data_IF_392343347288
#
_entry.id   IF_392343347288
#
_cell.length_a   1.000
_cell.length_b   1.000
_cell.length_c   1.000
_cell.angle_alpha   90.00
_cell.angle_beta   90.00
_cell.angle_gamma   90.00
#
_symmetry.space_group_name_H-M   'P 1'
#
loop_
_entity.id
_entity.type
_entity.pdbx_description
1 polymer ?
#
# COMPACT_ATOMS: atom_id res chain seq x y z
N UNK A 1 50.19 24.34 39.95
CA UNK A 1 48.91 24.75 38.87
C UNK A 1 48.55 24.20 38.19
N UNK A 2 47.80 23.04 37.73
CA UNK A 2 48.02 22.19 36.28
C UNK A 2 46.55 23.86 35.76
N UNK A 3 47.77 23.70 34.37
CA UNK A 3 47.11 24.45 32.88
C UNK A 3 46.63 23.74 32.32
N UNK A 4 45.33 23.99 32.48
CA UNK A 4 44.47 23.57 31.54
C UNK A 4 44.53 24.10 29.92
N UNK A 5 45.06 23.05 29.28
CA UNK A 5 44.77 23.21 27.82
C UNK A 5 43.19 23.44 27.65
N UNK A 6 42.91 24.57 26.37
CA UNK A 6 42.00 25.13 25.61
C UNK A 6 42.32 24.17 24.38
N UNK A 7 41.10 24.00 23.77
CA UNK A 7 40.90 23.87 22.46
C UNK A 7 41.73 24.73 21.32
N UNK A 8 42.41 24.32 20.52
CA UNK A 8 42.56 25.34 19.70
C UNK A 8 41.92 25.38 18.29
N UNK A 9 42.06 26.49 17.01
CA UNK A 9 41.06 26.60 16.27
C UNK A 9 41.27 25.65 15.06
N UNK A 10 42.29 25.12 15.22
CA UNK A 10 42.67 24.04 14.09
C UNK A 10 41.79 22.41 14.52
N UNK A 11 41.80 22.19 15.98
CA UNK A 11 41.05 21.12 16.49
C UNK A 11 39.18 21.16 16.80
N UNK A 12 39.24 22.76 16.51
CA UNK A 12 37.60 23.07 16.31
C UNK A 12 37.31 22.57 14.97
N UNK A 13 37.71 23.11 14.11
CA UNK A 13 37.72 22.71 12.62
C UNK A 13 37.68 21.40 12.16
N UNK A 14 38.69 20.51 12.66
CA UNK A 14 39.19 19.11 12.45
C UNK A 14 37.68 18.36 12.87
N UNK A 15 37.12 18.56 14.17
CA UNK A 15 36.22 18.08 14.90
C UNK A 15 34.90 18.37 14.01
N UNK A 16 34.65 19.61 13.51
CA UNK A 16 33.35 19.83 13.11
C UNK A 16 33.72 19.32 11.70
N UNK A 17 34.76 18.92 10.69
CA UNK A 17 34.86 18.34 9.90
C UNK A 17 33.90 17.08 9.58
N UNK A 18 35.18 16.10 10.80
CA UNK A 18 34.46 15.16 10.82
C UNK A 18 33.22 14.20 11.46
N UNK A 19 32.58 15.68 12.34
CA UNK A 19 31.11 15.62 12.42
C UNK A 19 30.31 15.58 10.79
N UNK A 20 30.92 16.74 10.21
CA UNK A 20 30.14 16.83 9.20
C UNK A 20 30.27 15.66 7.86
N UNK A 21 31.22 14.63 7.72
CA UNK A 21 31.72 13.94 7.13
C UNK A 21 30.49 12.25 7.51
N UNK A 22 30.55 12.04 8.83
CA UNK A 22 29.75 11.57 9.46
C UNK A 22 28.74 12.02 8.74
N UNK A 23 28.03 12.74 9.54
CA UNK A 23 26.63 13.12 9.27
C UNK A 23 26.35 12.91 7.68
N UNK A 24 26.98 13.13 7.07
CA UNK A 24 26.83 12.86 5.40
C UNK A 24 26.39 11.31 5.16
N UNK A 25 27.43 10.73 5.47
CA UNK A 25 27.29 8.85 5.64
C UNK A 25 25.60 8.58 6.15
N UNK A 26 25.81 8.97 7.49
CA UNK A 26 24.10 8.49 7.86
C UNK A 26 22.92 8.83 7.02
N UNK A 27 22.73 9.79 5.93
CA UNK A 27 21.36 10.26 4.99
C UNK A 27 20.99 9.02 4.71
N UNK A 28 22.09 8.26 3.44
CA UNK A 28 21.36 7.38 2.45
C UNK A 28 21.12 5.90 2.98
N UNK A 29 21.35 5.49 4.01
CA UNK A 29 21.06 4.48 4.96
C UNK A 29 19.97 4.12 5.60
N UNK A 30 19.65 5.38 6.06
CA UNK A 30 18.23 6.22 6.75
C UNK A 30 16.83 5.89 5.49
N UNK A 31 17.47 6.27 4.48
CA UNK A 31 16.87 6.30 3.15
C UNK A 31 16.55 4.86 2.03
N UNK A 32 17.04 4.19 2.81
CA UNK A 32 17.19 3.17 2.41
C UNK A 32 16.11 2.05 2.88
N UNK A 33 16.34 2.18 4.31
CA UNK A 33 15.64 1.76 5.43
C UNK A 33 14.19 2.19 5.28
N UNK A 34 13.47 3.12 5.44
CA UNK A 34 12.23 4.23 5.17
C UNK A 34 11.71 3.19 3.98
N UNK A 35 12.42 3.26 2.82
CA UNK A 35 11.89 2.95 1.44
C UNK A 35 11.46 1.20 1.65
N UNK A 36 12.82 0.38 2.14
CA UNK A 36 12.63 -0.81 2.80
C UNK A 36 11.12 -1.23 3.73
N UNK A 37 11.23 -0.50 4.36
CA UNK A 37 9.69 -0.87 5.07
C UNK A 37 8.50 -0.41 4.55
N UNK A 38 8.37 0.61 3.59
CA UNK A 38 7.77 0.91 2.70
C UNK A 38 7.50 0.18 1.64
N UNK A 39 7.95 -0.48 1.26
CA UNK A 39 7.67 -2.07 0.26
C UNK A 39 7.05 -2.93 0.92
N UNK A 40 7.65 -3.52 2.01
CA UNK A 40 7.36 -4.21 3.04
C UNK A 40 5.86 -4.14 3.62
N UNK A 41 5.44 -2.96 3.71
CA UNK A 41 4.15 -2.24 4.47
C UNK A 41 3.01 -2.26 2.70
N UNK A 42 3.42 -1.74 1.57
CA UNK A 42 2.62 -2.13 0.55
C UNK A 42 2.61 -3.40 -0.12
N UNK A 43 3.42 -4.15 -0.11
CA UNK A 43 3.33 -6.14 0.18
C UNK A 43 2.09 -6.68 0.79
N UNK A 44 2.02 -6.09 2.13
CA UNK A 44 1.35 -6.54 3.36
C UNK A 44 -0.32 -5.52 2.68
N UNK A 45 -0.37 -4.54 2.32
CA UNK A 45 -1.38 -3.78 1.90
C UNK A 45 -1.99 -4.24 0.81
N UNK A 46 -1.20 -4.86 -0.49
CA UNK A 46 -1.65 -5.38 -1.52
C UNK A 46 -2.16 -6.90 -1.07
N UNK A 47 -1.69 -7.69 -0.33
CA UNK A 47 -2.28 -8.86 0.42
C UNK A 47 -3.19 -8.70 0.91
N UNK A 48 -3.43 -8.13 1.94
CA UNK A 48 -4.60 -7.40 2.81
C UNK A 48 -5.90 -7.55 1.83
N UNK A 49 -6.00 -6.50 0.38
CA UNK A 49 -6.75 -5.92 -0.14
C UNK A 49 -7.75 -7.15 -0.97
N UNK A 50 -6.14 -7.77 -1.96
CA UNK A 50 -6.48 -8.87 -2.43
C UNK A 50 -7.02 -10.55 -2.09
N UNK A 51 -6.98 -10.27 -0.69
CA UNK A 51 -7.40 -11.60 0.40
C UNK A 51 -8.93 -11.12 0.34
N UNK A 52 -9.24 -9.74 0.73
CA UNK A 52 -10.65 -9.48 1.07
C UNK A 52 -11.25 -9.49 -0.76
N UNK A 53 -11.09 -9.60 -1.60
CA UNK A 53 -11.38 -9.34 -3.14
C UNK A 53 -12.07 -10.73 -2.85
N UNK A 54 -10.79 -11.84 -2.90
CA UNK A 54 -10.87 -13.11 -3.05
C UNK A 54 -12.07 -13.96 -2.27
N UNK A 55 -12.06 -13.08 -0.87
CA UNK A 55 -13.18 -13.70 -0.11
C UNK A 55 -14.49 -13.08 -0.23
N UNK A 56 -14.53 -11.76 -0.76
CA UNK A 56 -16.06 -11.70 -1.32
C UNK A 56 -16.61 -12.32 -2.58
N UNK A 57 -15.29 -12.70 -3.53
CA UNK A 57 -15.74 -13.50 -4.58
C UNK A 57 -15.85 -14.82 -4.11
N UNK A 58 -15.34 -15.64 -3.12
CA UNK A 58 -15.78 -17.02 -2.47
C UNK A 58 -17.59 -17.01 -2.28
N UNK A 59 -17.54 -15.44 -1.58
CA UNK A 59 -18.87 -15.55 -1.00
C UNK A 59 -20.11 -15.06 -1.85
N UNK A 60 -19.56 -15.05 -3.48
CA UNK A 60 -20.37 -14.67 -4.27
C UNK A 60 -20.91 -16.11 -4.93
N UNK A 61 -19.72 -17.03 -5.58
CA UNK A 61 -19.82 -18.41 -5.59
C UNK A 61 -20.37 -19.14 -4.88
N UNK A 62 -20.39 -19.15 -3.10
CA UNK A 62 -21.23 -19.56 -2.43
C UNK A 62 -23.06 -19.52 -2.54
N UNK A 63 -23.35 -18.31 -2.98
CA UNK A 63 -24.38 -17.71 -3.16
C UNK A 63 -24.91 -17.22 -2.02
N UNK A 64 -23.61 -16.44 -1.24
CA UNK A 64 -24.51 -15.54 -0.15
C UNK A 64 -24.80 -13.93 -0.80
N UNK A 65 -24.74 -13.77 -1.66
CA UNK A 65 -24.02 -12.55 -2.66
C UNK A 65 -25.38 -12.51 -3.37
N UNK A 66 -26.00 -11.31 -3.62
CA UNK A 66 -27.14 -11.66 -4.60
C UNK A 66 -26.53 -11.66 -6.06
N UNK A 67 -26.84 -12.61 -6.58
CA UNK A 67 -25.84 -12.87 -8.51
C UNK A 67 -27.27 -12.27 -9.05
N UNK A 68 -26.28 -11.24 -9.59
CA UNK A 68 -27.52 -10.80 -11.25
C UNK A 68 -26.51 -11.72 -12.25
N UNK A 69 -27.21 -11.40 -13.50
CA UNK A 69 -26.84 -12.44 -14.57
C UNK A 69 -25.08 -11.04 -15.42
N UNK A 70 -25.52 -10.15 -15.05
CA UNK A 70 -24.14 -9.17 -15.27
C UNK A 70 -22.86 -9.05 -14.07
N UNK A 71 -22.94 -9.68 -12.93
CA UNK A 71 -22.07 -9.87 -12.07
C UNK A 71 -20.76 -10.90 -12.85
N UNK A 72 -19.59 -9.92 -12.70
CA UNK A 72 -18.38 -11.30 -13.10
C UNK A 72 -17.57 -12.01 -11.04
N UNK A 73 -18.81 -11.52 -10.15
CA UNK A 73 -18.72 -12.01 -9.19
C UNK A 73 -17.30 -11.37 -7.98
N UNK A 74 -17.06 -10.52 -8.77
CA UNK A 74 -15.93 -9.04 -8.04
C UNK A 74 -17.03 -8.43 -7.51
N UNK A 75 -15.91 -7.52 -6.31
CA UNK A 75 -16.97 -6.69 -5.98
C UNK A 75 -16.66 -5.02 -6.73
N UNK A 76 -18.25 -4.77 -6.76
CA UNK A 76 -18.09 -3.37 -7.96
C UNK A 76 -16.96 -2.63 -7.40
N UNK A 77 -16.71 -2.46 -6.28
CA UNK A 77 -16.34 -0.86 -5.91
C UNK A 77 -15.12 -1.42 -4.67
N UNK A 78 -13.87 -1.00 -3.87
CA UNK A 78 -13.42 -1.40 -3.06
C UNK A 78 -14.13 -0.72 -1.98
N UNK A 79 -14.81 0.29 -2.04
CA UNK A 79 -16.21 0.51 -0.82
C UNK A 79 -16.69 -0.69 -0.23
N UNK A 80 -17.33 -1.67 -0.99
CA UNK A 80 -18.15 -2.48 -1.05
C UNK A 80 -17.55 -3.56 0.33
N UNK A 81 -16.17 -3.68 -0.49
CA UNK A 81 -15.48 -4.56 1.01
C UNK A 81 -15.86 -4.29 2.47
N UNK A 82 -15.34 -3.05 2.53
CA UNK A 82 -15.55 -2.24 3.98
C UNK A 82 -16.88 -2.44 4.82
N UNK A 83 -17.98 -1.34 3.76
CA UNK A 83 -19.12 -1.11 4.15
C UNK A 83 -20.18 -2.85 4.51
N UNK A 84 -19.70 -3.74 3.63
CA UNK A 84 -20.03 -4.98 3.28
C UNK A 84 -21.55 -4.82 2.45
N UNK A 85 -21.08 -6.90 2.66
CA UNK A 85 -22.96 -6.50 1.62
C UNK A 85 -24.22 -7.72 2.32
N UNK A 86 -25.30 -7.51 2.34
CA UNK A 86 -26.16 -8.24 2.81
C UNK A 86 -26.11 -10.40 2.58
N UNK A 87 -25.96 -10.36 3.71
CA UNK A 87 -25.67 -12.91 3.48
C UNK A 87 -27.34 -12.96 2.96
N UNK A 88 -27.86 -13.27 1.88
CA UNK A 88 -28.89 -13.34 1.28
C UNK A 88 -29.06 -14.97 2.22
N UNK A 89 -28.33 -15.64 2.73
CA UNK A 89 -28.56 -17.10 3.01
C UNK A 89 -28.71 -17.26 4.60
N UNK A 90 -27.99 -16.17 5.26
CA UNK A 90 -28.98 -16.10 6.88
C UNK A 90 -29.91 -15.65 6.98
N UNK A 91 -30.76 -15.91 8.05
CA UNK A 91 -32.41 -15.93 8.20
C UNK A 91 -32.08 -13.96 8.66
N UNK A 92 -31.26 -13.41 8.94
CA UNK A 92 -31.51 -12.47 9.51
C UNK A 92 -30.80 -10.92 8.50
N UNK A 93 -30.26 -11.99 7.27
CA UNK A 93 -29.52 -11.13 6.47
C UNK A 93 -28.66 -10.13 7.09
N UNK A 94 -27.89 -11.07 7.83
CA UNK A 94 -26.45 -10.63 8.39
C UNK A 94 -25.76 -9.84 7.21
N UNK A 95 -24.74 -8.45 7.51
CA UNK A 95 -23.62 -7.99 6.54
C UNK A 95 -22.88 -8.49 6.52
N UNK A 96 -21.62 -9.27 5.63
CA UNK A 96 -20.48 -9.49 5.64
C UNK A 96 -19.75 -8.46 5.17
N UNK A 97 -18.85 -8.16 6.12
CA UNK A 97 -17.73 -7.48 5.99
C UNK A 97 -16.32 -8.14 5.28
N UNK A 98 -15.37 -8.16 4.16
CA UNK A 98 -14.32 -8.19 3.60
C UNK A 98 -13.27 -8.07 4.78
N UNK A 99 -13.16 -6.45 4.83
CA UNK A 99 -12.02 -5.75 5.25
C UNK A 99 -12.65 -4.95 6.64
N UNK A 100 -11.97 -4.52 7.48
CA UNK A 100 -12.03 -3.87 8.63
C UNK A 100 -11.88 -2.09 7.62
N UNK A 101 -11.16 -1.99 7.16
CA UNK A 101 -10.32 -0.56 6.84
C UNK A 101 -9.99 -0.87 5.28
N UNK A 102 -9.98 -0.19 4.26
CA UNK A 102 -8.73 -0.15 3.28
C UNK A 102 -7.67 0.56 3.79
N UNK A 103 -6.92 -0.39 3.59
CA UNK A 103 -5.14 0.66 3.79
C UNK A 103 -4.84 1.51 2.76
N UNK A 104 -4.01 2.80 3.05
CA UNK A 104 -3.58 3.58 2.23
C UNK A 104 -2.50 2.77 1.50
N UNK A 105 -2.00 3.40 0.19
CA UNK A 105 -1.06 2.73 -0.23
C UNK A 105 0.26 3.65 -0.10
N UNK A 106 1.14 3.36 1.09
CA UNK A 106 2.49 3.83 1.47
C UNK A 106 3.45 4.60 0.67
N UNK A 107 3.28 4.43 -0.66
CA UNK A 107 3.85 4.75 -1.91
C UNK A 107 3.38 5.74 -3.18
N UNK A 108 2.26 6.28 -1.99
CA UNK A 108 1.17 7.20 -2.37
C UNK A 108 1.75 9.03 -2.25
N UNK A 109 2.18 9.61 -3.06
CA UNK A 109 2.73 10.78 -2.76
C UNK A 109 1.05 11.94 -2.01
N UNK A 110 0.45 11.90 -3.01
CA UNK A 110 -1.06 12.55 -2.47
C UNK A 110 -1.49 12.52 -1.09
N UNK A 111 -1.25 13.38 -0.26
CA UNK A 111 -1.92 13.16 1.10
C UNK A 111 -3.10 13.22 1.51
N UNK A 112 -3.34 14.21 0.55
CA UNK A 112 -5.11 14.49 0.68
C UNK A 112 -6.08 13.42 -0.45
N UNK A 113 -5.67 12.53 -0.64
CA UNK A 113 -6.00 11.72 -1.54
C UNK A 113 -7.21 10.50 -0.68
N UNK A 114 -8.37 9.97 -0.75
CA UNK A 114 -8.31 9.17 0.52
C UNK A 114 -7.74 7.71 0.50
N UNK A 115 -8.05 6.88 1.47
CA UNK A 115 -6.80 5.53 0.99
C UNK A 115 -7.65 4.68 -0.59
N UNK A 116 -8.76 4.60 -0.44
CA UNK A 116 -9.73 4.29 -1.72
C UNK A 116 -8.88 4.96 -3.02
N UNK A 117 -8.74 6.52 -3.44
CA UNK A 117 -8.02 6.58 -4.57
C UNK A 117 -6.58 6.52 -4.39
N UNK A 118 -6.10 6.34 -2.92
CA UNK A 118 -4.54 5.85 -3.57
C UNK A 118 -4.10 4.83 -4.32
N UNK A 119 -4.93 3.85 -4.43
CA UNK A 119 -4.92 2.73 -5.66
C UNK A 119 -5.17 2.62 -7.19
N UNK A 120 -4.46 2.08 -7.66
CA UNK A 120 -4.67 1.93 -8.89
C UNK A 120 -5.83 0.86 -8.62
N UNK A 121 -6.98 0.70 -9.94
CA UNK A 121 -7.54 -0.88 -10.00
C UNK A 121 -7.94 -1.30 -11.13
N UNK A 122 -7.80 -2.57 -10.88
CA UNK A 122 -7.63 -3.26 -12.25
C UNK A 122 -9.20 -4.27 -12.42
N UNK A 123 -10.27 -4.08 -13.38
CA UNK A 123 -11.33 -5.14 -13.77
C UNK A 123 -10.89 -6.15 -14.21
N UNK A 124 -11.69 -7.09 -13.81
CA UNK A 124 -11.60 -8.18 -14.25
C UNK A 124 -11.76 -8.84 -15.81
N UNK A 125 -12.28 -8.03 -16.45
CA UNK A 125 -11.96 -7.83 -17.72
C UNK A 125 -10.92 -7.08 -18.71
N UNK A 126 -10.22 -6.88 -17.35
CA UNK A 126 -8.99 -6.13 -18.23
C UNK A 126 -7.78 -7.07 -18.77
N UNK A 127 -7.13 -6.62 -19.90
CA UNK A 127 -5.69 -7.24 -19.63
C UNK A 127 -4.66 -7.46 -19.14
N UNK A 128 -3.83 -8.67 -18.75
CA UNK A 128 -3.18 -8.78 -17.40
C UNK A 128 -1.80 -7.49 -17.91
N UNK A 129 -1.60 -7.10 -19.12
CA UNK A 129 -0.49 -6.58 -19.89
C UNK A 129 -1.00 -4.72 -19.55
N UNK A 130 -2.44 -4.70 -19.40
CA UNK A 130 -3.14 -3.02 -19.65
C UNK A 130 -3.63 -3.23 -18.37
N UNK A 131 -3.94 -3.25 -17.27
CA UNK A 131 -4.97 -2.89 -16.27
C UNK A 131 -5.48 -1.61 -16.46
N UNK A 132 -6.83 -1.92 -16.21
CA UNK A 132 -7.83 -0.84 -16.72
C UNK A 132 -9.15 -0.94 -15.49
N UNK A 133 -9.74 0.28 -15.12
CA UNK A 133 -10.92 0.44 -14.31
C UNK A 133 -11.66 0.01 -14.95
N UNK A 134 -13.21 -0.52 -14.33
CA UNK A 134 -14.08 -1.05 -14.88
C UNK A 134 -15.20 -1.10 -14.01
N UNK A 135 -16.16 -2.08 -14.39
CA UNK A 135 -17.45 -2.37 -13.74
C UNK A 135 -17.37 -2.72 -12.40
N UNK A 136 -15.81 -3.55 -12.06
CA UNK A 136 -15.70 -4.90 -11.14
C UNK A 136 -14.22 -3.93 -10.94
N UNK A 137 -13.76 -4.58 -9.26
CA UNK A 137 -12.41 -4.60 -8.98
C UNK A 137 -11.78 -5.89 -8.57
N UNK A 138 -11.13 -6.27 -9.67
CA UNK A 138 -10.22 -7.56 -9.98
C UNK A 138 -9.06 -7.80 -8.90
N UNK A 139 -8.38 -6.26 -8.98
CA UNK A 139 -7.13 -6.32 -8.18
C UNK A 139 -6.60 -4.92 -8.31
N UNK A 140 -5.70 -4.41 -7.82
CA UNK A 140 -5.15 -3.74 -6.77
C UNK A 140 -3.85 -3.57 -7.29
N UNK A 141 -3.18 -2.41 -7.85
CA UNK A 141 -1.12 -1.91 -7.67
C UNK A 141 -1.67 -0.71 -7.21
N UNK A 142 -0.06 -0.21 -7.36
CA UNK A 142 0.14 1.32 -6.61
C UNK A 142 0.38 2.23 -7.95
N UNK A 143 -0.25 3.36 -7.79
CA UNK A 143 0.14 4.35 -8.44
C UNK A 143 1.57 5.17 -8.45
N UNK A 144 2.21 4.78 -7.67
CA UNK A 144 3.41 5.33 -7.70
C UNK A 144 4.03 4.65 -9.12
N UNK A 145 4.64 6.02 -9.60
CA UNK A 145 6.31 6.14 -10.86
C UNK A 145 6.88 5.47 -10.13
N UNK A 146 7.53 5.21 -8.99
CA UNK A 146 8.65 4.80 -8.67
C UNK A 146 8.81 3.59 -8.73
N UNK A 147 10.52 2.97 -8.26
CA UNK A 147 10.66 1.52 -8.76
C UNK A 147 11.36 1.21 -7.30
N UNK A 148 10.93 0.31 -7.34
CA UNK A 148 11.32 -0.66 -5.77
C UNK A 148 12.79 -0.79 -5.47
N UNK A 149 13.50 -1.84 -4.52
CA UNK A 149 15.22 -1.40 -4.31
C UNK A 149 15.50 -2.64 -5.75
N UNK A 150 14.37 -3.98 -5.90
CA UNK A 150 14.70 -4.65 -6.79
C UNK A 150 14.71 -4.46 -8.46
N UNK A 151 14.62 -3.21 -8.88
CA UNK A 151 14.16 -2.15 -10.07
C UNK A 151 12.92 -2.60 -11.27
N UNK A 152 12.12 -3.46 -10.11
CA UNK A 152 10.80 -3.62 -10.76
C UNK A 152 9.67 -1.97 -10.63
N UNK A 153 8.70 -1.76 -10.99
CA UNK A 153 7.99 -0.74 -10.77
C UNK A 153 6.71 -0.97 -9.82
N UNK A 154 6.40 -0.46 -8.77
CA UNK A 154 5.30 -0.65 -7.68
C UNK A 154 4.02 -0.89 -8.63
N UNK A 155 3.36 -0.52 -9.70
CA UNK A 155 2.28 -0.77 -10.66
C UNK A 155 2.56 -2.00 -11.32
N UNK A 156 3.58 -2.87 -10.86
CA UNK A 156 3.69 -4.26 -11.53
C UNK A 156 3.20 -4.95 -10.42
N UNK A 157 3.23 -4.84 -9.19
CA UNK A 157 3.09 -5.93 -7.82
C UNK A 157 1.92 -6.02 -7.48
#
# INVERSE_FOLDING_TARGET
MMRHAGFTLIELVVTVMIVAILAAGAMPVMQLTIKRNQEMELRTHLRQIRTAIDAYKKAFDEGKIKKTLEDSGYPPTLETLELGVQDQTAPKKKILRFIRRIPRDPMSSDKEASAIESWGKRSYLSEASSPSEGADVYDVYSLSPQKALDGTFYSTW
#
